data_IF_132202012634
#
_entry.id   IF_132202012634
#
_cell.length_a   1.000
_cell.length_b   1.000
_cell.length_c   1.000
_cell.angle_alpha   90.00
_cell.angle_beta   90.00
_cell.angle_gamma   90.00
#
_symmetry.space_group_name_H-M   'P 1'
#
loop_
_entity.id
_entity.type
_entity.pdbx_description
1 polymer ?
#
# COMPACT_ATOMS: atom_id res chain seq x y z
N UNK A 1 3.51 -9.08 6.31
CA UNK A 1 2.50 -8.89 5.00
C UNK A 1 2.69 -8.45 3.35
N UNK A 2 2.24 -8.72 2.46
CA UNK A 2 3.10 -8.76 1.53
C UNK A 2 2.41 -7.38 0.84
N UNK A 3 3.28 -6.99 -0.04
CA UNK A 3 2.66 -5.54 -1.54
C UNK A 3 1.68 -5.60 -1.49
N UNK A 4 1.36 -7.04 -2.20
CA UNK A 4 -0.17 -7.24 -3.12
C UNK A 4 -1.17 -7.39 -2.16
N UNK A 5 -0.78 -7.67 -0.39
CA UNK A 5 -2.25 -7.58 0.30
C UNK A 5 -2.76 -5.91 0.13
N UNK A 6 -1.48 -5.08 0.63
CA UNK A 6 -1.69 -3.49 0.60
C UNK A 6 -2.45 -2.91 -0.35
N UNK A 7 -2.20 -3.37 -1.48
CA UNK A 7 -2.52 -3.11 -2.99
C UNK A 7 -4.02 -3.99 -2.99
N UNK A 8 -4.30 -5.02 -2.87
CA UNK A 8 -5.70 -5.42 -3.07
C UNK A 8 -6.74 -5.23 -1.59
N UNK A 9 -5.91 -4.56 -0.90
CA UNK A 9 -6.82 -3.69 0.55
C UNK A 9 -6.90 -2.31 -0.23
N UNK A 10 -6.42 -1.56 -0.63
CA UNK A 10 -6.19 -0.29 -1.42
C UNK A 10 -6.98 -0.32 -2.52
N UNK A 11 -7.23 -1.18 -3.20
CA UNK A 11 -8.38 -1.02 -4.27
C UNK A 11 -9.31 -1.65 -4.05
N UNK A 12 -9.71 -1.84 -3.08
CA UNK A 12 -11.28 -2.67 -2.47
C UNK A 12 -11.76 -1.55 -1.94
N UNK A 13 -11.10 -0.86 -0.79
CA UNK A 13 -11.50 0.45 -0.44
C UNK A 13 -11.79 1.76 -1.85
N UNK A 14 -10.91 1.95 -2.57
CA UNK A 14 -11.03 2.76 -3.82
C UNK A 14 -11.59 2.46 -4.62
N UNK A 15 -12.55 1.08 -4.82
CA UNK A 15 -13.47 0.60 -5.29
C UNK A 15 -14.99 1.36 -5.13
N UNK A 16 -15.02 1.09 -3.40
CA UNK A 16 -16.31 1.47 -2.64
C UNK A 16 -16.29 2.91 -2.60
N UNK A 17 -15.29 3.55 -2.46
CA UNK A 17 -15.54 4.89 -2.53
C UNK A 17 -15.80 5.57 -4.01
N UNK A 18 -15.04 4.85 -4.73
CA UNK A 18 -15.45 5.08 -6.59
C UNK A 18 -16.78 4.82 -6.58
N UNK A 19 -17.87 3.80 -6.02
CA UNK A 19 -18.66 3.46 -6.88
C UNK A 19 -20.03 4.66 -5.93
N UNK A 20 -19.57 4.78 -4.61
CA UNK A 20 -19.85 5.88 -3.88
C UNK A 20 -19.73 7.35 -4.42
N UNK A 21 -19.13 7.85 -5.56
CA UNK A 21 -18.67 8.52 -6.57
C UNK A 21 -19.06 9.10 -7.74
N UNK A 22 -20.16 7.73 -7.56
CA UNK A 22 -20.14 7.02 -9.13
C UNK A 22 -18.71 7.52 -10.41
N UNK A 23 -17.95 7.28 -9.13
CA UNK A 23 -16.78 7.58 -10.66
C UNK A 23 -15.58 6.22 -10.04
N UNK A 24 -15.91 5.00 -10.79
CA UNK A 24 -14.81 3.82 -10.10
C UNK A 24 -13.69 4.20 -10.70
N UNK A 25 -13.31 5.00 -11.65
CA UNK A 25 -12.04 5.33 -12.25
C UNK A 25 -11.31 5.75 -11.25
N UNK A 26 -11.72 7.14 -11.15
CA UNK A 26 -11.20 8.13 -10.18
C UNK A 26 -10.87 7.49 -8.42
N UNK A 27 -11.78 6.50 -8.39
CA UNK A 27 -12.22 5.75 -6.76
C UNK A 27 -10.70 4.63 -7.08
N UNK A 28 -10.36 3.63 -7.97
CA UNK A 28 -9.68 2.67 -8.01
C UNK A 28 -8.30 3.35 -8.37
N UNK A 29 -8.04 4.71 -9.34
CA UNK A 29 -6.60 5.42 -8.94
C UNK A 29 -6.17 5.06 -7.99
N UNK A 30 -6.70 6.32 -7.13
CA UNK A 30 -6.77 6.51 -5.42
C UNK A 30 -6.30 5.27 -4.54
N UNK A 31 -6.77 4.83 -4.88
CA UNK A 31 -7.01 3.02 -4.05
C UNK A 31 -5.68 2.33 -4.53
N UNK A 32 -5.52 2.48 -5.43
CA UNK A 32 -4.29 2.15 -5.38
C UNK A 32 -2.82 2.82 -5.38
N UNK A 33 -3.01 4.18 -5.56
CA UNK A 33 -1.95 5.03 -4.80
C UNK A 33 -1.71 4.84 -3.59
N UNK A 34 -2.62 4.71 -2.83
CA UNK A 34 -2.91 4.73 -1.23
C UNK A 34 -2.25 3.40 -1.04
N UNK A 35 -3.08 2.30 -1.46
CA UNK A 35 -2.24 0.71 -1.10
C UNK A 35 -0.87 0.51 -1.18
N UNK A 36 -0.54 1.38 -2.89
CA UNK A 36 1.10 1.26 -2.96
C UNK A 36 1.71 2.17 -1.99
N UNK A 37 1.28 2.85 -1.74
CA UNK A 37 2.04 4.12 -0.77
C UNK A 37 2.24 3.24 0.65
N UNK A 38 1.27 2.58 1.24
CA UNK A 38 1.07 2.32 2.32
C UNK A 38 2.02 0.85 2.75
N UNK A 39 1.83 -0.04 1.38
CA UNK A 39 2.50 -1.33 0.93
C UNK A 39 4.37 -0.77 1.20
N UNK A 40 4.70 -0.10 0.27
CA UNK A 40 6.12 0.48 -0.01
C UNK A 40 6.52 0.87 1.43
N UNK A 41 5.90 1.65 2.07
CA UNK A 41 6.49 2.62 3.30
C UNK A 41 6.35 1.43 4.46
N UNK A 42 5.20 0.77 5.10
CA UNK A 42 5.41 -0.37 5.89
C UNK A 42 6.44 -1.45 5.27
N UNK A 43 6.54 -1.92 4.29
CA UNK A 43 7.70 -2.65 3.25
C UNK A 43 9.18 -2.29 3.80
N UNK A 44 9.34 -0.56 3.76
CA UNK A 44 10.77 0.04 4.21
C UNK A 44 11.05 -0.08 5.16
N UNK A 45 9.81 0.06 6.52
CA UNK A 45 10.24 0.00 7.71
C UNK A 45 10.08 -1.45 7.89
N UNK A 46 9.92 -2.54 7.22
CA UNK A 46 10.06 -3.87 7.75
C UNK A 46 11.77 -4.51 6.70
N UNK A 47 12.37 -3.60 6.33
CA UNK A 47 13.27 -4.31 5.67
C UNK A 47 14.60 -3.41 5.97
N UNK A 48 14.47 -2.90 6.98
CA UNK A 48 15.89 -2.18 7.72
C UNK A 48 16.31 -3.46 8.70
N UNK A 49 16.98 -4.59 8.02
CA UNK A 49 17.97 -5.40 8.57
C UNK A 49 18.76 -4.90 9.49
N UNK A 50 19.19 -5.58 10.56
CA UNK A 50 20.08 -4.64 11.72
C UNK A 50 20.90 -4.61 11.14
N UNK A 51 21.65 -2.94 11.63
CA UNK A 51 23.00 -2.49 11.47
C UNK A 51 23.74 -3.04 12.11
N UNK A 52 24.71 -3.92 11.16
CA UNK A 52 25.85 -4.39 11.19
C UNK A 52 26.49 -4.15 12.01
N UNK A 53 26.58 -4.65 13.15
CA UNK A 53 27.71 -4.01 14.46
C UNK A 53 28.81 -4.24 14.14
N UNK A 54 29.89 -3.05 14.11
CA UNK A 54 31.14 -3.61 13.54
C UNK A 54 31.94 -4.59 14.56
N UNK A 55 32.02 -5.75 14.49
CA UNK A 55 32.37 -6.68 15.79
C UNK A 55 34.17 -7.18 14.92
N UNK A 56 35.23 -6.57 15.17
CA UNK A 56 36.30 -6.76 15.18
C UNK A 56 37.20 -7.04 13.34
#
# INVERSE_FOLDING_TARGET
MTLAMWIAIGVAIGVAVGAAMDNIALGVAIGVAIGAALGGAIGAFTNKGPPDSPTH
#
